data_IF_794091008957
#
_entry.id   IF_794091008957
#
_cell.length_a   1.000
_cell.length_b   1.000
_cell.length_c   1.000
_cell.angle_alpha   90.00
_cell.angle_beta   90.00
_cell.angle_gamma   90.00
#
_symmetry.space_group_name_H-M   'P 1'
#
loop_
_entity.id
_entity.type
_entity.pdbx_description
1 polymer ?
#
# COMPACT_ATOMS: atom_id res chain seq x y z
N UNK A 1 7.21 -21.16 -15.46
CA UNK A 1 6.23 -20.84 -14.86
C UNK A 1 5.78 -19.75 -16.03
N UNK A 2 4.60 -19.87 -16.47
CA UNK A 2 3.78 -19.45 -17.65
C UNK A 2 3.75 -17.87 -17.37
N UNK A 3 3.55 -17.56 -19.00
CA UNK A 3 3.08 -15.84 -18.77
C UNK A 3 1.75 -15.57 -17.80
N UNK A 4 0.93 -16.44 -18.07
CA UNK A 4 -0.73 -15.74 -16.86
C UNK A 4 0.12 -16.19 -15.49
N UNK A 5 0.41 -17.28 -15.21
CA UNK A 5 1.08 -17.48 -13.75
C UNK A 5 1.42 -16.07 -13.50
N UNK A 6 2.72 -15.77 -13.85
CA UNK A 6 3.40 -14.79 -13.33
C UNK A 6 2.50 -13.37 -13.42
N UNK A 7 1.88 -13.22 -14.38
CA UNK A 7 0.63 -12.16 -13.91
C UNK A 7 -0.12 -11.91 -12.99
N UNK A 8 -0.64 -13.45 -13.09
CA UNK A 8 -1.28 -13.88 -11.74
C UNK A 8 -0.81 -13.32 -10.26
N UNK A 9 0.23 -13.71 -10.26
CA UNK A 9 1.07 -13.95 -9.02
C UNK A 9 1.42 -12.06 -8.79
N UNK A 10 1.30 -11.49 -9.63
CA UNK A 10 1.93 -9.71 -9.71
C UNK A 10 1.09 -9.47 -9.40
N UNK A 11 -0.50 -9.61 -10.22
CA UNK A 11 -1.81 -9.21 -9.96
C UNK A 11 -2.35 -9.62 -8.58
N UNK A 12 -2.02 -10.55 -7.47
CA UNK A 12 -1.95 -10.60 -6.41
C UNK A 12 -2.07 -9.47 -5.30
N UNK A 13 -2.77 -9.35 -4.72
CA UNK A 13 -2.38 -7.95 -3.70
C UNK A 13 -3.46 -8.26 -2.37
N UNK A 14 -2.96 -9.88 -2.30
CA UNK A 14 -3.71 -10.27 -0.65
C UNK A 14 -3.09 -9.92 0.05
N UNK A 15 -1.32 -9.60 0.38
CA UNK A 15 -0.80 -9.53 1.18
C UNK A 15 -0.67 -7.79 1.57
N UNK A 16 -0.69 -6.99 0.25
CA UNK A 16 -0.77 -5.98 0.80
C UNK A 16 -2.12 -4.93 1.40
N UNK A 17 -3.31 -6.04 0.81
CA UNK A 17 -4.78 -5.79 1.30
C UNK A 17 -4.60 -6.49 3.01
N UNK A 18 -3.72 -7.15 3.30
CA UNK A 18 -3.60 -8.01 4.47
C UNK A 18 -3.02 -6.97 5.62
N UNK A 19 -1.78 -6.25 5.05
CA UNK A 19 -1.53 -5.20 5.94
C UNK A 19 -1.96 -3.63 5.93
N UNK A 20 -2.69 -3.42 5.18
CA UNK A 20 -3.43 -2.16 5.40
C UNK A 20 -4.61 -2.80 6.07
N UNK A 21 -5.24 -3.56 6.11
CA UNK A 21 -6.17 -4.22 6.97
C UNK A 21 -5.51 -4.31 8.39
N UNK A 22 -5.06 -4.87 8.78
CA UNK A 22 -3.83 -5.22 9.90
C UNK A 22 -3.99 -3.81 10.76
N UNK A 23 -3.23 -2.77 9.54
CA UNK A 23 -3.23 -1.20 10.31
C UNK A 23 -4.31 -0.82 10.55
N UNK A 24 -5.59 -0.56 9.96
CA UNK A 24 -6.58 -0.51 10.00
C UNK A 24 -7.54 -1.27 11.09
N UNK A 25 -7.15 -2.10 11.94
CA UNK A 25 -7.40 -2.89 13.50
C UNK A 25 -6.95 -2.20 14.24
N UNK A 26 -5.49 -1.96 13.80
CA UNK A 26 -4.24 -1.57 14.63
C UNK A 26 -4.85 0.20 14.86
N UNK A 27 -4.96 0.67 14.51
CA UNK A 27 -5.79 2.02 14.25
C UNK A 27 -7.28 2.13 14.97
N UNK A 28 -8.15 1.27 14.95
CA UNK A 28 -9.25 1.05 16.15
C UNK A 28 -9.03 0.92 17.57
N UNK A 29 -8.06 0.09 17.47
CA UNK A 29 -7.05 -0.34 18.75
C UNK A 29 -6.47 0.55 19.58
N UNK A 30 -5.91 1.62 18.60
CA UNK A 30 -5.67 2.88 19.63
C UNK A 30 -6.95 4.33 19.69
N UNK A 31 -8.13 3.87 19.54
CA UNK A 31 -9.01 4.85 19.89
C UNK A 31 -8.91 5.52 18.57
N UNK A 32 -8.56 5.99 17.44
CA UNK A 32 -7.96 6.66 16.24
C UNK A 32 -9.62 6.59 15.82
N UNK A 33 -10.60 7.65 15.18
CA UNK A 33 -12.02 8.15 14.39
C UNK A 33 -11.45 7.31 13.42
N UNK A 34 -12.61 6.60 12.58
CA UNK A 34 -12.31 6.32 11.38
C UNK A 34 -12.13 7.22 10.23
N UNK A 35 -12.90 8.56 10.44
CA UNK A 35 -13.03 9.69 9.48
C UNK A 35 -10.78 9.72 9.47
N UNK A 36 -10.29 9.81 10.42
CA UNK A 36 -8.97 9.88 10.37
C UNK A 36 -8.27 9.20 9.76
N UNK A 37 -8.36 7.84 9.56
CA UNK A 37 -7.27 7.00 8.82
C UNK A 37 -8.52 6.15 7.48
N UNK A 38 -9.31 6.77 7.10
CA UNK A 38 -10.31 6.57 6.09
C UNK A 38 -9.35 6.30 4.45
N UNK A 39 -8.24 6.87 4.78
CA UNK A 39 -7.20 6.46 3.31
C UNK A 39 -6.87 5.19 3.82
N UNK A 40 -6.28 4.83 4.91
CA UNK A 40 -5.89 3.05 4.89
C UNK A 40 -7.33 2.55 4.81
N UNK A 41 -8.06 2.22 5.61
CA UNK A 41 -9.57 1.80 4.97
C UNK A 41 -9.67 1.64 3.31
N UNK A 42 -9.97 3.21 2.99
CA UNK A 42 -9.75 2.90 1.09
C UNK A 42 -8.60 1.76 0.20
N UNK A 43 -7.29 1.99 1.34
CA UNK A 43 -6.58 1.11 0.98
C UNK A 43 -6.52 -0.43 0.71
N UNK A 44 -6.89 -0.65 1.70
CA UNK A 44 -7.60 -1.98 2.15
C UNK A 44 -8.42 -2.84 1.32
N UNK A 45 -9.84 -2.13 1.00
CA UNK A 45 -10.54 -2.14 0.25
C UNK A 45 -10.05 -1.45 -1.44
N UNK A 46 -9.30 -1.45 -2.20
CA UNK A 46 -8.93 -1.36 -3.11
C UNK A 46 -7.74 -2.09 -3.27
N UNK A 47 -7.46 -2.74 -2.44
CA UNK A 47 -6.60 -3.89 -2.79
C UNK A 47 -6.92 -5.66 -2.19
N UNK A 48 -8.10 -5.26 -2.22
CA UNK A 48 -9.10 -6.54 -1.87
C UNK A 48 -9.74 -6.99 -1.07
N UNK A 49 -9.41 -6.23 -0.42
CA UNK A 49 -10.30 -6.52 1.79
C UNK A 49 -11.64 -6.27 1.42
N UNK A 50 -12.13 -7.79 1.45
CA UNK A 50 -13.29 -8.02 1.68
C UNK A 50 -14.71 -7.19 3.12
N UNK A 51 -15.28 -6.16 2.30
CA UNK A 51 -16.24 -5.29 3.63
C UNK A 51 -16.47 -5.94 4.59
N UNK A 52 -16.40 -5.60 6.08
CA UNK A 52 -16.90 -6.04 6.84
C UNK A 52 -15.80 -7.27 7.44
N UNK A 53 -14.87 -7.14 7.04
CA UNK A 53 -13.65 -8.41 7.53
C UNK A 53 -12.67 -7.62 8.75
N UNK A 54 -12.74 -8.42 10.23
CA UNK A 54 -12.75 -7.82 10.83
C UNK A 54 -11.32 -8.47 11.48
N UNK A 55 -10.06 -7.79 11.57
CA UNK A 55 -8.94 -7.97 11.90
C UNK A 55 -9.02 -7.73 13.51
N UNK A 56 -8.41 -8.70 14.17
CA UNK A 56 -7.94 -8.17 15.92
C UNK A 56 -6.64 -7.60 15.31
N UNK A 57 -6.49 -5.89 16.07
CA UNK A 57 -4.70 -6.05 16.35
C UNK A 57 -4.58 -5.27 17.63
N UNK A 58 -2.86 -5.58 17.78
CA UNK A 58 -2.66 -4.41 19.04
C UNK A 58 -2.59 -2.99 18.77
N UNK A 59 -2.87 -1.63 19.41
CA UNK A 59 -2.99 -0.55 18.98
C UNK A 59 -1.46 0.08 18.87
N UNK A 60 -1.33 0.90 18.39
CA UNK A 60 0.04 1.40 17.46
C UNK A 60 0.62 1.82 19.67
N UNK A 61 2.10 1.46 19.46
CA UNK A 61 2.66 2.19 20.41
C UNK A 61 3.00 2.91 20.67
N UNK A 62 3.94 3.60 19.71
CA UNK A 62 4.23 5.04 19.45
C UNK A 62 3.78 5.36 17.89
N UNK A 63 4.02 6.89 17.89
CA UNK A 63 3.48 7.40 16.23
C UNK A 63 4.58 7.10 15.64
N UNK A 64 5.65 7.05 15.87
CA UNK A 64 6.98 6.49 15.08
C UNK A 64 6.82 5.79 14.41
N UNK A 65 5.90 4.29 15.02
CA UNK A 65 5.66 2.99 14.77
C UNK A 65 4.76 3.15 13.60
N UNK A 66 3.56 4.14 13.81
CA UNK A 66 2.51 4.36 12.91
C UNK A 66 2.99 5.14 11.48
N UNK A 67 3.67 6.12 11.54
CA UNK A 67 4.21 6.92 10.34
C UNK A 67 4.90 5.68 9.32
N UNK A 68 6.38 5.01 10.13
CA UNK A 68 7.15 3.79 9.46
C UNK A 68 6.32 3.36 8.83
N UNK A 69 4.94 2.36 9.75
CA UNK A 69 4.21 1.12 8.87
C UNK A 69 3.76 2.02 7.52
N UNK A 70 2.87 3.39 7.50
CA UNK A 70 2.72 3.81 6.45
C UNK A 70 3.92 4.27 5.36
N UNK A 71 4.49 4.50 5.59
CA UNK A 71 5.93 4.26 4.91
C UNK A 71 6.38 3.39 3.99
N UNK A 72 6.52 2.25 4.91
CA UNK A 72 6.66 1.04 4.41
C UNK A 72 5.42 0.71 3.61
N UNK A 73 4.62 0.12 4.24
CA UNK A 73 3.33 0.01 3.01
C UNK A 73 3.29 1.09 1.78
N UNK A 74 3.53 2.23 1.81
CA UNK A 74 3.61 3.05 0.92
C UNK A 74 4.78 2.74 -0.06
N UNK A 75 5.62 2.50 0.21
CA UNK A 75 7.00 1.93 -0.23
C UNK A 75 6.90 0.87 -0.97
N UNK A 76 6.11 -0.42 -0.40
CA UNK A 76 5.86 -1.70 -1.10
C UNK A 76 4.62 -1.00 -2.02
N UNK A 77 3.55 -0.40 -2.12
CA UNK A 77 2.73 0.02 -2.66
C UNK A 77 3.38 0.20 -4.43
N UNK A 78 4.26 1.23 -3.98
CA UNK A 78 4.89 1.74 -5.00
C UNK A 78 5.87 0.91 -5.79
N UNK A 79 6.59 0.39 -5.46
CA UNK A 79 7.17 -1.25 -5.73
C UNK A 79 6.38 -2.12 -6.39
N UNK A 80 5.70 -2.35 -6.29
CA UNK A 80 4.30 -3.23 -6.97
C UNK A 80 3.78 -2.43 -8.18
N UNK A 81 3.83 -0.98 -8.19
CA UNK A 81 2.91 -0.39 -9.35
C UNK A 81 4.32 -0.24 -10.73
N UNK A 82 5.46 0.26 -9.92
CA UNK A 82 6.25 0.21 -10.81
C UNK A 82 6.89 -1.57 -11.46
N UNK A 83 7.08 -2.68 -10.83
CA UNK A 83 7.18 -3.56 -11.52
C UNK A 83 5.86 -4.27 -12.11
N UNK A 84 4.30 -3.70 -11.82
CA UNK A 84 3.48 -4.13 -12.48
C UNK A 84 3.36 -3.60 -14.28
N UNK A 85 3.86 -1.42 -13.96
CA UNK A 85 4.41 -1.30 -15.18
C UNK A 85 4.98 -1.65 -16.05
N UNK A 86 6.31 -1.91 -15.61
CA UNK A 86 7.53 -2.93 -16.55
C UNK A 86 6.73 -3.95 -16.88
N UNK A 87 6.14 -4.79 -16.07
CA UNK A 87 5.69 -6.26 -16.53
C UNK A 87 4.83 -5.83 -18.26
N UNK A 88 3.66 -4.58 -18.03
CA UNK A 88 2.86 -4.10 -18.78
C UNK A 88 3.50 -3.60 -19.90
N UNK A 89 4.53 -3.01 -20.07
CA UNK A 89 4.89 -2.89 -20.66
C UNK A 89 5.87 -3.71 -21.57
N UNK A 90 6.67 -4.78 -20.98
CA UNK A 90 7.02 -5.94 -21.34
C UNK A 90 6.22 -6.87 -22.39
N UNK A 91 5.26 -7.01 -21.85
CA UNK A 91 4.01 -7.62 -22.81
C UNK A 91 3.25 -7.37 -23.77
N UNK A 92 2.90 -5.45 -23.44
CA UNK A 92 2.41 -5.08 -25.41
C UNK A 92 3.64 -5.34 -26.10
N UNK A 93 4.90 -5.16 -25.36
CA UNK A 93 6.02 -5.18 -26.77
C UNK A 93 5.78 -6.66 -27.11
N UNK A 94 5.77 -7.68 -26.48
CA UNK A 94 5.95 -9.19 -27.00
C UNK A 94 4.75 -9.28 -27.52
N UNK A 95 3.36 -8.38 -27.20
CA UNK A 95 2.24 -9.17 -28.07
C UNK A 95 2.59 -8.62 -29.71
N UNK A 96 2.51 -7.11 -29.63
CA UNK A 96 3.20 -6.24 -31.04
C UNK A 96 4.56 -7.33 -31.78
N UNK A 97 4.95 -7.80 -31.38
CA UNK A 97 6.40 -8.95 -31.98
C UNK A 97 5.25 -10.10 -32.10
N UNK A 98 4.15 -10.57 -31.46
CA UNK A 98 4.00 -12.00 -32.01
C UNK A 98 2.84 -11.85 -32.88
N UNK A 99 2.16 -10.66 -32.69
CA UNK A 99 1.36 -10.10 -34.43
C UNK A 99 1.67 -9.99 -35.29
N UNK A 100 3.34 -9.90 -35.64
CA UNK A 100 3.77 -9.81 -36.81
C UNK A 100 3.97 -10.94 -36.95
N UNK A 101 3.51 -12.21 -36.81
CA UNK A 101 3.68 -13.58 -37.81
C UNK A 101 2.07 -14.62 -36.46
N UNK A 102 1.01 -14.17 -36.66
CA UNK A 102 -0.31 -14.32 -35.60
C UNK A 102 -0.13 -15.91 -35.79
N UNK A 103 -0.02 -16.81 -37.07
CA UNK A 103 -0.07 -18.20 -37.57
C UNK A 103 0.72 -19.00 -36.89
N UNK A 104 2.31 -18.59 -36.45
CA UNK A 104 3.31 -19.04 -35.98
C UNK A 104 2.93 -18.81 -34.17
N UNK A 105 2.21 -17.68 -33.70
CA UNK A 105 2.54 -17.11 -32.28
C UNK A 105 0.94 -17.33 -31.91
N UNK A 106 -0.24 -18.44 -32.47
CA UNK A 106 -1.38 -17.94 -31.68
C UNK A 106 -1.26 -18.46 -30.05
N UNK A 107 -0.73 -19.38 -29.65
CA UNK A 107 -0.11 -20.02 -28.19
C UNK A 107 0.34 -18.32 -27.36
N UNK A 108 1.49 -17.78 -27.74
CA UNK A 108 1.34 -16.30 -26.83
C UNK A 108 0.64 -15.75 -27.24
N UNK A 109 -0.09 -15.05 -28.29
CA UNK A 109 -0.65 -14.33 -28.29
C UNK A 109 -2.05 -14.52 -27.37
N UNK A 110 -2.29 -15.99 -27.08
CA UNK A 110 -3.79 -16.51 -26.45
C UNK A 110 -2.92 -16.04 -24.76
N UNK A 111 -1.74 -16.46 -24.45
CA UNK A 111 -1.35 -16.18 -22.98
C UNK A 111 -1.07 -14.93 -22.83
N UNK A 112 -0.84 -13.63 -23.50
CA UNK A 112 -0.77 -12.49 -23.33
C UNK A 112 -1.97 -11.77 -23.59
N UNK A 113 -2.99 -11.67 -23.92
CA UNK A 113 -4.31 -11.34 -24.25
C UNK A 113 -5.00 -11.99 -22.79
N UNK A 114 -4.54 -12.77 -22.14
CA UNK A 114 -5.04 -13.44 -21.22
C UNK A 114 -4.78 -12.90 -19.90
N UNK A 115 -3.09 -12.55 -19.92
CA UNK A 115 -2.53 -11.74 -18.95
C UNK A 115 -2.61 -10.20 -18.17
N UNK A 116 -2.32 -9.54 -19.74
CA UNK A 116 -2.75 -7.98 -19.76
C UNK A 116 -3.96 -7.73 -18.77
N UNK A 117 -5.11 -8.14 -19.42
CA UNK A 117 -6.22 -7.55 -18.65
C UNK A 117 -6.08 -7.84 -16.90
N UNK A 118 -5.31 -8.73 -16.37
CA UNK A 118 -5.09 -8.99 -14.93
C UNK A 118 -3.97 -7.72 -14.50
N UNK A 119 -3.01 -7.39 -15.53
CA UNK A 119 -1.87 -6.61 -14.66
C UNK A 119 -2.60 -5.15 -14.44
N UNK A 120 -3.71 -4.99 -16.14
CA UNK A 120 -4.08 -3.14 -15.96
C UNK A 120 -5.12 -3.54 -14.63
N UNK A 121 -5.82 -4.95 -14.28
CA UNK A 121 -6.79 -4.40 -13.07
C UNK A 121 -5.90 -4.48 -11.81
N UNK A 122 -4.73 -4.91 -11.88
CA UNK A 122 -3.69 -4.69 -10.90
C UNK A 122 -3.07 -3.27 -10.70
N UNK A 123 -2.73 -2.37 -12.06
CA UNK A 123 -2.05 -1.49 -12.07
C UNK A 123 -3.15 -0.29 -11.38
N UNK A 124 -4.61 -0.74 -11.77
CA UNK A 124 -5.35 0.65 -11.80
C UNK A 124 -5.61 0.66 -9.67
N UNK A 125 -5.90 -0.83 -9.61
CA UNK A 125 -6.08 -1.11 -8.06
C UNK A 125 -5.08 -0.77 -6.83
N UNK A 126 -3.55 -0.98 -7.73
CA UNK A 126 -2.10 -0.64 -6.91
C UNK A 126 -2.22 0.89 -6.91
N UNK A 127 -2.29 2.26 -8.39
CA UNK A 127 -2.18 2.92 -7.97
C UNK A 127 -3.49 3.91 -7.45
N UNK A 128 -4.65 3.36 -7.27
CA UNK A 128 -5.55 4.26 -6.40
C UNK A 128 -5.23 4.05 -4.85
N UNK A 129 -4.49 2.77 -3.74
CA UNK A 129 -4.48 2.49 -2.96
C UNK A 129 -3.06 3.36 -3.31
N UNK A 130 -2.31 3.61 -3.60
CA UNK A 130 -1.08 4.91 -3.57
C UNK A 130 -1.44 6.45 -3.55
N UNK A 131 -2.81 6.70 -4.63
CA UNK A 131 -3.20 7.77 -4.23
C UNK A 131 -3.91 8.05 -2.45
N UNK A 132 -4.60 7.02 -2.35
CA UNK A 132 -5.55 7.07 -0.83
C UNK A 132 -4.17 7.15 0.23
N UNK A 133 -2.60 6.67 -0.02
CA UNK A 133 -1.63 6.30 0.92
C UNK A 133 -1.04 7.91 1.34
N UNK A 134 -1.12 8.04 -0.26
CA UNK A 134 -0.48 10.03 -0.16
C UNK A 134 -0.89 11.08 0.43
N UNK A 135 -2.49 10.96 0.48
CA UNK A 135 -3.44 11.71 1.21
C UNK A 135 -3.46 11.55 2.49
N UNK A 136 -3.24 10.33 3.11
CA UNK A 136 -3.65 9.77 5.00
C UNK A 136 -2.59 10.80 5.58
N UNK A 137 -1.54 11.07 5.25
CA UNK A 137 -1.12 12.43 6.49
C UNK A 137 -1.78 13.46 6.45
N UNK A 138 -2.12 14.01 5.70
CA UNK A 138 -3.50 15.33 5.69
C UNK A 138 -4.99 15.28 6.10
N UNK A 139 -4.99 13.67 6.20
CA UNK A 139 -6.55 12.83 6.76
C UNK A 139 -6.04 12.75 8.22
N UNK A 140 -5.11 12.43 8.57
CA UNK A 140 -4.63 12.51 9.92
C UNK A 140 -4.53 13.64 10.93
N UNK A 141 -4.62 14.89 9.99
CA UNK A 141 -4.46 16.10 10.78
C UNK A 141 -2.94 17.08 10.49
N UNK A 142 -2.82 18.13 10.95
CA UNK A 142 -1.25 18.86 10.53
C UNK A 142 -0.20 18.39 10.84
N UNK A 143 -0.47 18.05 12.93
CA UNK A 143 0.68 17.55 13.41
C UNK A 143 1.14 16.14 12.71
N UNK A 144 0.46 14.98 12.20
CA UNK A 144 0.76 13.95 11.65
C UNK A 144 1.47 14.54 9.86
N UNK A 145 0.81 15.00 9.55
CA UNK A 145 1.41 15.52 7.98
C UNK A 145 3.18 16.17 8.13
N UNK A 146 3.51 17.11 9.41
CA UNK A 146 4.45 17.34 9.13
C UNK A 146 5.93 16.08 9.89
N UNK A 147 5.19 15.30 10.77
CA UNK A 147 5.95 14.05 11.77
C UNK A 147 6.38 13.26 10.23
N UNK A 148 5.06 12.96 9.47
CA UNK A 148 5.42 11.94 8.39
C UNK A 148 6.42 12.69 6.86
N UNK A 149 6.31 13.91 6.87
CA UNK A 149 7.05 14.57 5.88
C UNK A 149 8.64 14.34 6.21
N UNK A 150 8.91 14.47 7.90
CA UNK A 150 9.93 14.58 8.02
C UNK A 150 10.49 13.55 7.77
N UNK A 151 10.16 12.16 8.41
CA UNK A 151 10.11 10.83 8.36
C UNK A 151 10.76 9.83 7.25
N UNK A 152 9.69 10.74 6.16
CA UNK A 152 9.73 10.56 4.75
C UNK A 152 10.66 11.13 4.16
N UNK A 153 11.33 12.07 4.91
CA UNK A 153 12.76 13.01 4.46
C UNK A 153 13.93 12.07 4.98
N UNK A 154 14.06 11.30 5.59
CA UNK A 154 15.00 10.67 6.30
C UNK A 154 15.61 10.92 7.11
N UNK A 155 14.73 12.48 8.22
CA UNK A 155 14.55 12.89 9.40
C UNK A 155 14.57 11.99 11.00
N UNK A 156 14.66 11.88 11.48
CA UNK A 156 14.43 10.99 12.92
C UNK A 156 13.27 12.11 13.93
N UNK A 157 12.29 11.72 13.85
CA UNK A 157 11.78 12.66 14.91
C UNK A 157 12.52 12.84 16.60
N UNK A 158 12.24 13.77 17.27
CA UNK A 158 13.23 14.19 18.11
C UNK A 158 12.80 13.04 19.53
N UNK A 159 11.76 13.00 19.37
CA UNK A 159 10.50 11.88 20.47
C UNK A 159 10.09 10.72 20.34
N UNK A 160 9.69 9.88 20.85
CA UNK A 160 8.96 8.30 20.46
C UNK A 160 7.69 8.88 21.26
N UNK A 161 7.07 10.13 21.14
CA UNK A 161 5.74 10.58 21.31
C UNK A 161 4.90 9.57 20.94
N UNK A 162 3.51 10.08 21.69
CA UNK A 162 2.29 9.26 21.32
C UNK A 162 1.27 11.03 21.46
N UNK A 163 1.90 11.76 20.11
CA UNK A 163 0.48 12.35 19.35
C UNK A 163 -0.55 12.32 19.11
N UNK A 164 -0.67 10.80 18.76
CA UNK A 164 -2.05 9.79 18.43
C UNK A 164 -3.34 10.52 19.35
N UNK A 165 -3.03 10.24 20.98
CA UNK A 165 -3.54 10.69 21.72
C UNK A 165 -4.03 11.31 22.59
N UNK A 166 -2.81 13.04 21.86
CA UNK A 166 -2.48 14.00 22.32
C UNK A 166 -1.85 13.95 24.08
N UNK A 167 -1.46 12.80 24.54
CA UNK A 167 -0.69 13.32 25.44
C UNK A 167 1.01 12.74 25.12
N UNK A 168 1.22 14.73 25.23
CA UNK A 168 2.67 14.93 25.73
C UNK A 168 2.88 14.76 26.93
N UNK A 169 3.40 13.09 27.00
CA UNK A 169 4.32 12.82 28.79
C UNK A 169 5.64 13.88 28.48
N UNK A 170 5.86 14.08 29.53
CA UNK A 170 6.76 14.58 29.96
C UNK A 170 8.03 13.70 29.88
N UNK A 171 9.21 14.67 29.82
CA UNK A 171 10.52 13.49 29.53
C UNK A 171 10.63 13.01 30.48
N UNK A 172 10.82 11.67 30.67
CA UNK A 172 11.20 11.00 31.52
C UNK A 172 12.70 11.62 32.55
N UNK A 173 11.83 12.25 33.89
CA UNK A 173 13.14 13.14 34.40
C UNK A 173 14.57 12.39 34.50
N UNK A 174 15.50 12.24 34.32
CA UNK A 174 16.18 11.57 35.02
C UNK A 174 16.22 11.55 36.49
N UNK A 175 16.07 11.28 37.40
CA UNK A 175 16.31 10.90 38.74
C UNK A 175 17.72 11.41 38.80
N UNK A 176 18.03 11.40 39.65
CA UNK A 176 19.67 11.97 40.15
C UNK A 176 20.10 10.50 40.28
#
# INVERSE_FOLDING_TARGET
>A
MSIYSAAAHLADTSELSHTASQMTARCRSTGLTPSSYRGIIAVAVALGLAPGSRLAGRAWQTDVEFVNAIIDLETEVMTRLKRTNEMISRYETLLTNALAEPDKNTAPITALRAALPLLYTARRRVSYALGRLMAAPDELGDTYAAAYRLVKSGRQLPHNGRFITGQNGPPAEATP
#
